data_IF_038571946418
#
_entry.id   IF_038571946418
#
_cell.length_a   1.000
_cell.length_b   1.000
_cell.length_c   1.000
_cell.angle_alpha   90.00
_cell.angle_beta   90.00
_cell.angle_gamma   90.00
#
_symmetry.space_group_name_H-M   'P 1'
#
loop_
_entity.id
_entity.type
_entity.pdbx_description
1 polymer ?
#
# COMPACT_ATOMS: atom_id res chain seq x y z
N UNK A 1 25.51 -7.20 -18.05
CA UNK A 1 24.10 -7.29 -16.98
C UNK A 1 24.16 -7.79 -16.32
N UNK A 2 24.75 -9.65 -15.98
CA UNK A 2 24.88 -10.23 -15.10
C UNK A 2 25.58 -9.76 -13.84
N UNK A 3 27.21 -9.25 -14.12
CA UNK A 3 28.23 -9.47 -13.03
C UNK A 3 27.56 -7.83 -12.31
N UNK A 4 27.26 -7.22 -13.23
CA UNK A 4 26.99 -5.29 -12.54
C UNK A 4 25.71 -5.73 -11.62
N UNK A 5 24.78 -6.36 -12.10
CA UNK A 5 23.58 -5.95 -11.54
C UNK A 5 22.66 -7.14 -11.00
N UNK A 6 22.77 -8.44 -11.63
CA UNK A 6 22.04 -9.04 -11.22
C UNK A 6 23.36 -10.04 -9.61
N UNK A 7 24.02 -9.93 -10.28
CA UNK A 7 25.00 -11.11 -8.83
C UNK A 7 25.26 -10.49 -7.80
N UNK A 8 25.20 -8.91 -7.72
CA UNK A 8 25.35 -8.58 -6.18
C UNK A 8 24.29 -8.46 -5.63
N UNK A 9 23.15 -7.86 -6.56
CA UNK A 9 21.87 -7.93 -6.00
C UNK A 9 21.33 -9.57 -5.35
N UNK A 10 21.48 -10.37 -5.95
CA UNK A 10 20.99 -11.98 -5.72
C UNK A 10 21.77 -12.51 -4.28
N UNK A 11 22.67 -12.53 -4.68
CA UNK A 11 24.22 -12.68 -3.70
C UNK A 11 23.52 -11.59 -2.04
N UNK A 12 22.96 -10.26 -2.33
CA UNK A 12 22.55 -9.61 -1.01
C UNK A 12 21.53 -9.92 -0.81
N UNK A 13 20.54 -10.48 -1.17
CA UNK A 13 19.09 -10.72 -0.73
C UNK A 13 19.47 -11.84 -0.47
N UNK A 14 20.23 -13.12 -0.83
CA UNK A 14 20.60 -14.36 -0.36
C UNK A 14 20.87 -14.09 1.51
N UNK A 15 21.53 -13.10 1.65
CA UNK A 15 22.17 -12.74 3.21
C UNK A 15 20.98 -12.79 4.18
N UNK A 16 19.72 -12.35 4.24
CA UNK A 16 18.13 -11.91 4.98
C UNK A 16 17.17 -12.99 4.18
N UNK A 17 16.54 -13.28 2.99
CA UNK A 17 16.21 -14.55 2.87
C UNK A 17 16.94 -15.63 3.14
N UNK A 18 15.97 -16.71 3.41
CA UNK A 18 16.73 -18.33 3.96
C UNK A 18 16.04 -19.10 2.58
N UNK A 19 16.91 -18.53 1.45
CA UNK A 19 16.25 -19.49 0.21
C UNK A 19 17.97 -19.54 -0.38
N UNK A 20 18.18 -20.38 -1.60
CA UNK A 20 19.18 -20.34 -2.33
C UNK A 20 18.94 -19.05 -3.82
N UNK A 21 20.22 -18.97 -3.79
CA UNK A 21 20.23 -17.83 -4.67
C UNK A 21 19.37 -17.93 -6.20
N UNK A 22 19.14 -19.33 -6.81
CA UNK A 22 17.83 -19.85 -7.79
C UNK A 22 16.96 -19.55 -7.35
N UNK A 23 16.11 -19.66 -5.90
CA UNK A 23 15.06 -19.35 -5.90
C UNK A 23 14.42 -18.29 -5.55
N UNK A 24 15.95 -17.19 -4.84
CA UNK A 24 15.94 -15.71 -4.66
C UNK A 24 15.53 -15.23 -6.36
N UNK A 25 16.07 -16.07 -7.90
CA UNK A 25 15.99 -15.19 -8.78
C UNK A 25 15.06 -15.42 -9.25
N UNK A 26 14.18 -16.51 -9.09
CA UNK A 26 13.04 -17.19 -9.52
C UNK A 26 11.50 -17.06 -9.19
N UNK A 27 11.63 -17.05 -7.62
CA UNK A 27 10.51 -17.22 -7.50
C UNK A 27 9.93 -15.57 -7.03
N UNK A 28 8.62 -15.32 -6.86
CA UNK A 28 7.53 -13.67 -7.27
C UNK A 28 7.97 -13.49 -5.43
N UNK A 29 8.47 -12.20 -5.69
CA UNK A 29 8.53 -11.30 -4.42
C UNK A 29 7.51 -11.63 -3.34
N UNK A 30 6.33 -11.93 -3.51
CA UNK A 30 5.41 -12.32 -2.75
C UNK A 30 5.81 -13.47 -1.68
N UNK A 31 6.37 -14.59 -2.46
CA UNK A 31 6.99 -15.68 -2.08
C UNK A 31 8.29 -15.59 -0.76
N UNK A 32 9.18 -14.46 -1.67
CA UNK A 32 10.24 -14.07 -0.79
C UNK A 32 9.75 -13.52 0.49
N UNK A 33 8.62 -12.19 0.50
CA UNK A 33 7.91 -11.32 1.48
C UNK A 33 7.97 -12.82 2.25
N UNK A 34 7.13 -13.86 2.09
CA UNK A 34 6.47 -14.64 2.75
C UNK A 34 7.83 -15.47 3.64
N UNK A 35 8.65 -15.37 3.24
CA UNK A 35 10.06 -16.55 3.59
C UNK A 35 10.47 -15.75 4.76
N UNK A 36 10.49 -14.03 4.72
CA UNK A 36 11.22 -13.27 5.56
C UNK A 36 9.78 -13.35 6.82
N UNK A 37 8.85 -13.53 6.59
CA UNK A 37 7.47 -13.22 7.78
C UNK A 37 7.54 -14.30 8.18
N UNK A 38 8.12 -15.77 7.62
CA UNK A 38 7.95 -16.85 8.55
C UNK A 38 9.04 -16.63 9.09
N UNK A 39 10.65 -16.37 9.25
CA UNK A 39 11.50 -16.42 9.99
C UNK A 39 11.22 -15.52 10.61
N UNK A 40 10.67 -14.43 10.98
CA UNK A 40 10.45 -13.16 11.83
C UNK A 40 9.22 -14.12 12.74
N UNK A 41 8.32 -14.52 12.53
CA UNK A 41 7.60 -15.46 13.49
C UNK A 41 8.26 -16.47 14.10
N UNK A 42 9.02 -17.13 13.08
CA UNK A 42 9.93 -18.40 13.87
C UNK A 42 10.47 -17.67 15.44
N UNK A 43 11.20 -16.77 14.81
CA UNK A 43 12.18 -15.59 15.74
C UNK A 43 11.09 -15.97 17.27
N UNK A 44 10.16 -15.48 16.69
CA UNK A 44 9.49 -14.64 18.03
C UNK A 44 8.03 -15.74 18.85
N UNK A 45 8.34 -16.78 18.49
CA UNK A 45 7.57 -18.61 18.52
C UNK A 45 6.06 -18.26 18.10
N UNK A 46 5.64 -16.91 17.65
CA UNK A 46 4.07 -17.35 16.66
C UNK A 46 4.01 -18.45 15.91
N UNK A 47 3.11 -19.01 15.95
CA UNK A 47 2.53 -20.07 14.90
C UNK A 47 2.02 -19.17 13.61
N UNK A 48 2.55 -19.86 12.83
CA UNK A 48 2.28 -19.16 11.39
C UNK A 48 1.09 -20.01 10.91
N UNK A 49 -0.12 -19.02 10.42
CA UNK A 49 -1.35 -20.00 9.32
C UNK A 49 -0.51 -20.86 8.76
N UNK A 50 -2.08 -21.86 7.98
CA UNK A 50 -1.86 -22.61 6.84
C UNK A 50 -2.50 -21.95 5.63
N UNK A 51 -1.96 -22.40 4.02
CA UNK A 51 -1.89 -21.06 3.22
C UNK A 51 -3.41 -20.86 3.38
N UNK A 52 -3.96 -19.86 3.11
CA UNK A 52 -5.55 -19.58 2.40
C UNK A 52 -5.96 -20.24 1.61
N UNK A 53 -6.85 -20.98 1.34
CA UNK A 53 -7.57 -21.76 0.27
C UNK A 53 -9.14 -21.07 0.44
N UNK A 54 -9.26 -20.59 -1.02
CA UNK A 54 -10.38 -19.96 -1.29
C UNK A 54 -11.86 -21.27 -1.39
N UNK A 55 -12.60 -21.63 -0.49
CA UNK A 55 -13.75 -22.13 -0.57
C UNK A 55 -15.20 -21.90 -1.18
N UNK A 56 -15.45 -22.82 -2.15
CA UNK A 56 -16.78 -22.56 -2.85
C UNK A 56 -17.07 -20.97 -3.34
N UNK A 57 -17.82 -20.70 -4.16
CA UNK A 57 -18.20 -19.92 -5.06
C UNK A 57 -19.45 -18.86 -3.54
N UNK A 58 -19.01 -17.63 -3.75
CA UNK A 58 -19.85 -16.62 -3.04
C UNK A 58 -20.55 -16.23 -3.43
N UNK A 59 -21.88 -15.78 -3.20
CA UNK A 59 -23.27 -15.13 -3.30
C UNK A 59 -23.11 -13.46 -2.39
N UNK A 60 -23.38 -12.58 -3.05
CA UNK A 60 -23.93 -11.53 -3.03
C UNK A 60 -25.11 -11.77 -1.95
N UNK A 61 -25.34 -10.44 -0.79
CA UNK A 61 -26.70 -10.46 -0.15
C UNK A 61 -28.00 -10.47 -1.50
N UNK A 62 -28.30 -10.10 -2.49
CA UNK A 62 -28.68 -9.67 -3.33
C UNK A 62 -28.81 -11.09 -4.66
N UNK A 63 -28.28 -12.40 -4.11
CA UNK A 63 -28.12 -13.58 -4.52
C UNK A 63 -27.59 -13.69 -6.00
N UNK A 64 -26.35 -12.80 -6.17
CA UNK A 64 -25.55 -12.79 -7.39
C UNK A 64 -24.59 -13.35 -6.91
N UNK A 65 -24.11 -14.46 -8.11
CA UNK A 65 -22.63 -15.60 -7.73
C UNK A 65 -21.57 -14.47 -7.89
N UNK A 66 -20.69 -14.35 -7.28
CA UNK A 66 -19.45 -13.57 -7.35
C UNK A 66 -18.70 -14.50 -7.92
N UNK A 67 -17.81 -13.72 -8.83
CA UNK A 67 -17.32 -14.05 -9.95
C UNK A 67 -15.75 -13.72 -9.09
N UNK A 68 -15.58 -12.49 -8.99
CA UNK A 68 -14.06 -12.18 -8.24
C UNK A 68 -14.29 -11.29 -7.25
N UNK A 69 -13.56 -10.97 -6.15
CA UNK A 69 -13.85 -10.10 -5.08
C UNK A 69 -12.37 -9.48 -5.22
N UNK A 70 -12.28 -8.10 -4.89
CA UNK A 70 -11.18 -7.14 -4.74
C UNK A 70 -11.76 -6.41 -4.03
N UNK A 71 -11.24 -4.98 -3.99
CA UNK A 71 -10.74 -3.53 -3.40
C UNK A 71 -10.46 -2.65 -4.14
N UNK A 72 -11.47 -1.23 -4.10
CA UNK A 72 -10.67 0.29 -4.59
C UNK A 72 -9.46 0.06 -4.45
N UNK A 73 -8.61 0.18 -5.06
CA UNK A 73 -7.06 0.24 -5.09
C UNK A 73 -6.65 1.86 -5.51
N UNK A 74 -5.24 2.04 -5.88
CA UNK A 74 -5.20 3.91 -6.51
C UNK A 74 -5.87 3.96 -7.09
N UNK A 75 -6.49 5.26 -6.42
CA UNK A 75 -6.87 6.76 -7.17
C UNK A 75 -5.94 7.37 -8.58
N UNK A 76 -6.53 7.31 -9.57
CA UNK A 76 -5.99 8.11 -10.77
C UNK A 76 -6.64 8.94 -11.58
N UNK A 77 -6.45 10.24 -11.74
CA UNK A 77 -6.98 11.46 -12.33
C UNK A 77 -6.10 11.71 -13.53
N UNK A 78 -6.70 12.15 -14.66
CA UNK A 78 -6.44 12.82 -15.75
C UNK A 78 -6.65 14.38 -16.02
N UNK A 79 -6.22 15.56 -15.13
CA UNK A 79 -7.21 16.71 -15.05
C UNK A 79 -6.84 17.35 -16.25
N UNK A 80 -5.59 17.55 -16.98
CA UNK A 80 -5.57 18.47 -18.24
C UNK A 80 -4.67 17.29 -18.80
N UNK A 81 -5.12 17.71 -20.22
CA UNK A 81 -3.89 16.95 -21.35
C UNK A 81 -3.62 18.21 -22.54
N UNK A 82 -2.53 18.07 -22.76
CA UNK A 82 -1.56 19.20 -23.78
C UNK A 82 0.07 19.34 -23.30
N UNK A 83 0.63 19.98 -24.30
CA UNK A 83 1.99 20.11 -24.11
C UNK A 83 2.16 21.26 -23.10
N UNK A 84 2.93 21.57 -21.82
CA UNK A 84 2.93 21.89 -20.87
C UNK A 84 4.86 21.73 -21.16
N UNK A 85 5.55 23.51 -21.40
CA UNK A 85 6.73 23.22 -21.10
C UNK A 85 7.18 24.56 -20.22
N UNK A 86 8.51 24.67 -19.41
CA UNK A 86 8.93 25.89 -18.77
C UNK A 86 9.35 26.84 -19.71
N UNK A 87 9.11 26.90 -20.73
CA UNK A 87 9.33 28.50 -21.60
C UNK A 87 8.14 28.86 -22.55
N UNK A 88 6.78 28.12 -21.83
CA UNK A 88 5.93 28.77 -22.70
C UNK A 88 5.02 29.32 -21.79
N UNK A 89 4.46 30.44 -21.71
CA UNK A 89 3.47 30.67 -20.78
C UNK A 89 2.01 30.37 -20.77
N UNK A 90 1.90 30.20 -19.76
CA UNK A 90 0.43 29.63 -19.10
C UNK A 90 -0.18 30.23 -18.36
N UNK A 91 -1.66 30.48 -18.24
CA UNK A 91 -2.77 31.03 -17.68
C UNK A 91 -3.11 30.56 -16.10
N UNK A 92 -2.51 31.08 -14.82
CA UNK A 92 -3.04 30.79 -13.78
C UNK A 92 -4.12 31.27 -12.79
N UNK A 93 -5.00 30.83 -12.21
CA UNK A 93 -6.07 31.11 -11.73
C UNK A 93 -5.93 30.94 -10.24
N UNK A 94 -5.43 31.68 -9.72
CA UNK A 94 -5.08 31.75 -8.24
C UNK A 94 -6.11 32.38 -6.72
N UNK A 95 -6.75 31.15 -6.20
CA UNK A 95 -7.75 31.48 -5.39
C UNK A 95 -7.45 31.57 -3.73
N UNK A 96 -5.93 30.98 -3.50
CA UNK A 96 -5.82 31.00 -1.88
C UNK A 96 -4.24 31.89 -1.82
N UNK A 97 -3.93 32.60 -0.57
CA UNK A 97 -3.24 34.05 -0.38
C UNK A 97 -3.24 35.18 -0.95
N UNK A 98 -3.21 36.03 0.02
CA UNK A 98 -3.39 37.22 0.08
C UNK A 98 -2.89 38.70 -1.31
N UNK A 99 -1.59 38.37 -1.72
CA UNK A 99 -1.43 39.12 -2.66
C UNK A 99 -1.65 38.44 -3.57
N UNK A 100 -2.02 37.06 -4.08
CA UNK A 100 -2.20 36.55 -5.26
C UNK A 100 -4.02 36.66 -5.68
N UNK A 101 -4.56 36.76 -4.61
CA UNK A 101 -6.07 37.69 -4.83
C UNK A 101 -6.47 38.96 -5.19
N UNK A 102 -5.05 39.55 -5.42
CA UNK A 102 -5.41 41.42 -5.62
C UNK A 102 -4.80 40.59 -7.39
N UNK A 103 -4.28 40.07 -7.68
CA UNK A 103 -4.03 40.03 -9.12
C UNK A 103 -4.75 38.22 -9.53
N UNK A 104 -6.04 37.81 -9.32
CA UNK A 104 -6.12 35.95 -9.76
C UNK A 104 -5.68 35.75 -11.08
N UNK A 105 -5.73 36.46 -12.09
CA UNK A 105 -5.16 35.94 -13.14
C UNK A 105 -3.91 36.36 -13.59
N UNK A 106 -3.45 35.09 -13.95
CA UNK A 106 -1.92 35.39 -14.60
C UNK A 106 -1.39 35.01 -15.28
N UNK A 107 -0.45 35.31 -15.84
CA UNK A 107 0.10 34.77 -17.24
C UNK A 107 2.15 34.81 -17.12
N UNK A 108 2.15 33.46 -17.01
CA UNK A 108 3.58 33.24 -16.81
C UNK A 108 4.44 32.09 -16.88
N UNK A 109 5.39 31.77 -16.99
CA UNK A 109 5.96 30.92 -17.06
C UNK A 109 6.00 29.50 -16.37
N UNK A 110 5.53 28.14 -16.40
CA UNK A 110 5.16 27.84 -15.36
C UNK A 110 6.47 26.82 -14.86
N UNK A 111 6.28 26.53 -13.77
CA UNK A 111 7.24 25.35 -13.12
C UNK A 111 6.34 24.13 -13.04
N UNK A 112 7.15 22.94 -13.63
CA UNK A 112 6.32 21.94 -13.35
C UNK A 112 6.82 20.75 -12.60
N UNK A 113 6.56 20.81 -11.67
CA UNK A 113 6.74 19.78 -10.13
C UNK A 113 5.91 18.55 -10.27
N UNK A 114 7.13 17.44 -9.86
CA UNK A 114 6.45 16.29 -9.50
C UNK A 114 6.78 15.83 -7.93
N UNK A 115 5.57 15.47 -7.30
CA UNK A 115 5.27 15.30 -6.23
C UNK A 115 4.80 14.04 -5.89
N UNK A 116 5.76 13.11 -4.98
CA UNK A 116 5.87 12.14 -4.76
C UNK A 116 5.93 11.40 -3.13
N UNK A 117 5.68 10.81 -2.80
CA UNK A 117 5.24 9.89 -1.36
C UNK A 117 6.32 8.65 -1.60
N UNK A 118 7.46 8.89 -1.05
CA UNK A 118 8.17 7.05 -1.11
C UNK A 118 7.82 6.62 0.24
N UNK A 119 7.95 5.42 -0.22
CA UNK A 119 7.32 4.11 0.06
C UNK A 119 5.90 4.34 0.73
N UNK A 120 4.82 5.13 -0.23
CA UNK A 120 3.57 5.37 0.64
C UNK A 120 2.63 4.24 1.32
N UNK A 121 2.44 3.19 0.79
CA UNK A 121 2.13 1.84 1.40
C UNK A 121 2.69 1.39 2.49
N UNK A 122 4.16 1.56 2.53
CA UNK A 122 4.93 0.58 3.79
C UNK A 122 4.48 1.79 4.70
N UNK A 123 5.07 3.13 4.86
CA UNK A 123 4.70 4.56 5.34
C UNK A 123 3.48 4.26 6.13
N UNK A 124 2.34 3.94 5.02
CA UNK A 124 0.83 4.15 6.11
C UNK A 124 0.32 2.72 6.74
N UNK A 125 1.34 1.26 6.46
CA UNK A 125 1.20 0.79 6.97
C UNK A 125 1.94 0.38 8.27
N UNK A 126 3.00 1.34 8.61
CA UNK A 126 3.86 1.34 9.86
C UNK A 126 3.15 2.27 10.87
N UNK A 127 2.46 3.32 10.21
CA UNK A 127 1.84 4.60 10.69
C UNK A 127 0.45 3.85 11.29
N UNK A 128 -0.06 3.45 11.08
CA UNK A 128 -1.58 2.41 11.27
C UNK A 128 -1.42 1.35 11.51
N UNK A 129 -0.23 0.66 11.82
CA UNK A 129 -0.05 -0.20 12.51
C UNK A 129 -0.37 -1.89 11.99
N UNK A 130 -0.67 -1.50 10.37
CA UNK A 130 -1.62 -2.57 9.88
C UNK A 130 -1.09 -3.81 9.56
N UNK A 131 -1.49 -4.86 9.60
CA UNK A 131 -1.78 -6.40 9.72
C UNK A 131 -2.26 -7.24 9.74
N UNK A 132 -2.07 -8.84 9.27
CA UNK A 132 -3.87 -8.84 8.86
C UNK A 132 -4.08 -9.41 10.31
N UNK A 133 -3.32 -9.58 11.36
CA UNK A 133 -3.89 -10.52 12.47
C UNK A 133 -4.36 -9.07 13.14
N UNK A 134 -4.39 -7.91 12.81
CA UNK A 134 -4.82 -6.86 13.75
C UNK A 134 -5.97 -6.34 13.15
N UNK A 135 -6.67 -6.92 12.26
CA UNK A 135 -8.54 -7.12 11.52
C UNK A 135 -8.81 -7.83 12.59
N UNK A 136 -9.66 -7.39 13.22
CA UNK A 136 -10.38 -8.06 14.57
C UNK A 136 -11.85 -7.62 13.85
N UNK A 137 -12.51 -8.83 14.62
CA UNK A 137 -14.48 -8.44 14.83
C UNK A 137 -14.46 -7.97 15.66
N UNK A 138 -15.89 -7.68 16.03
CA UNK A 138 -16.79 -7.33 17.45
C UNK A 138 -16.32 -8.75 18.35
N UNK A 139 -16.41 -9.80 18.15
CA UNK A 139 -16.46 -10.92 19.25
C UNK A 139 -15.10 -11.32 19.42
N UNK A 140 -13.57 -11.07 18.43
CA UNK A 140 -12.65 -11.00 18.95
C UNK A 140 -11.96 -10.24 19.70
N UNK A 141 -13.10 -8.93 19.41
CA UNK A 141 -12.83 -7.79 20.35
C UNK A 141 -13.48 -7.73 21.49
N UNK A 142 -14.87 -8.43 21.76
CA UNK A 142 -15.53 -8.63 23.27
C UNK A 142 -14.61 -9.79 23.97
N UNK A 143 -14.23 -10.59 23.31
CA UNK A 143 -13.45 -12.20 23.96
C UNK A 143 -11.86 -11.42 24.90
N UNK A 144 -11.84 -10.17 23.99
CA UNK A 144 -9.86 -9.98 24.90
C UNK A 144 -10.31 -9.30 25.78
N UNK A 145 -9.35 -9.34 26.89
CA UNK A 145 -8.91 -9.39 27.96
C UNK A 145 -8.69 -7.63 28.51
N UNK A 146 -8.53 -6.85 27.36
CA UNK A 146 -8.29 -5.33 27.42
C UNK A 146 -9.05 -4.74 27.01
N UNK A 147 -10.48 -5.45 26.98
CA UNK A 147 -11.70 -4.25 26.29
C UNK A 147 -12.55 -4.10 27.73
N UNK A 148 -12.09 -3.04 28.14
CA UNK A 148 -12.82 -2.16 29.16
C UNK A 148 -13.34 -0.75 28.39
N UNK A 149 -14.16 0.02 29.03
CA UNK A 149 -14.69 1.05 28.32
C UNK A 149 -14.12 2.31 28.09
N UNK A 150 -12.89 2.25 28.82
CA UNK A 150 -11.75 3.15 28.54
C UNK A 150 -10.57 2.62 27.51
N UNK A 151 -11.13 1.68 26.82
CA UNK A 151 -10.22 0.95 26.04
C UNK A 151 -9.54 2.04 24.76
N UNK A 152 -8.58 1.94 24.24
CA UNK A 152 -8.23 3.00 23.12
C UNK A 152 -7.30 2.60 21.95
N UNK A 153 -7.20 1.17 21.92
CA UNK A 153 -6.56 0.31 21.60
C UNK A 153 -6.98 0.25 19.69
N UNK A 154 -8.82 0.61 19.81
CA UNK A 154 -9.86 0.08 18.48
C UNK A 154 -9.09 1.54 17.67
N UNK A 155 -8.70 1.07 16.30
CA UNK A 155 -9.06 2.57 15.50
C UNK A 155 -10.35 1.65 14.05
N UNK A 156 -10.85 2.48 14.48
CA UNK A 156 -11.47 2.27 12.58
C UNK A 156 -10.96 3.07 11.77
N UNK A 157 -10.92 2.07 10.65
CA UNK A 157 -10.75 2.54 8.89
C UNK A 157 -11.55 1.94 8.50
N UNK A 158 -12.28 2.77 6.93
CA UNK A 158 -13.04 2.72 6.18
C UNK A 158 -12.22 2.03 4.79
N UNK A 159 -12.46 1.01 4.46
CA UNK A 159 -12.14 0.58 3.12
C UNK A 159 -13.18 0.61 2.19
N UNK A 160 -13.58 0.22 0.61
CA UNK A 160 -14.42 -0.04 -0.51
C UNK A 160 -14.13 -1.45 -0.67
N UNK A 161 -15.05 -2.21 -0.97
CA UNK A 161 -15.05 -3.51 -1.28
C UNK A 161 -15.56 -3.17 -3.19
N UNK A 162 -15.10 -3.69 -3.62
CA UNK A 162 -15.46 -4.29 -5.27
C UNK A 162 -15.55 -5.64 -5.62
#
# INVERSE_FOLDING_TARGET
>A
LYMKYVHPFIFALCTIIPLGPDDVLRKGSGTLCEALLMVEAFHNNIIFPNKYIQYGSKVTDDGHLIESETYVGGHVEAIESGVFRADLPERFVIAQMDDFIKRPMRIEKPKIYHLDVGAMYPNIILTNRLQPSAVVDEEDCMACIYNTPDAKCKRVMRWEWR
#
